data_IF_124348183290
#
_entry.id   IF_124348183290
#
_cell.length_a   1.000
_cell.length_b   1.000
_cell.length_c   1.000
_cell.angle_alpha   90.00
_cell.angle_beta   90.00
_cell.angle_gamma   90.00
#
_symmetry.space_group_name_H-M   'P 1'
#
loop_
_entity.id
_entity.type
_entity.pdbx_description
1 polymer ?
#
# COMPACT_ATOMS: atom_id res chain seq x y z
N UNK A 1 -4.24 -17.54 -7.68
CA UNK A 1 -3.96 -16.57 -6.76
C UNK A 1 -2.95 -16.56 -5.48
N UNK A 2 -1.68 -15.98 -5.85
CA UNK A 2 -1.05 -15.81 -5.06
C UNK A 2 -1.30 -14.34 -3.63
N UNK A 3 -1.58 -15.71 -1.97
CA UNK A 3 -1.57 -14.98 -1.02
C UNK A 3 -0.40 -14.67 -0.59
N UNK A 4 -0.38 -13.33 -0.07
CA UNK A 4 1.05 -12.21 0.69
C UNK A 4 0.15 -11.86 1.35
N UNK A 5 0.73 -11.63 2.94
CA UNK A 5 0.79 -11.32 3.95
C UNK A 5 1.67 -10.01 4.03
N UNK A 6 1.40 -9.21 4.70
CA UNK A 6 2.62 -7.77 5.00
C UNK A 6 2.05 -6.95 6.17
N UNK A 7 2.63 -5.79 5.97
CA UNK A 7 2.64 -4.66 6.79
C UNK A 7 2.52 -3.47 6.05
N UNK A 8 2.25 -2.24 6.52
CA UNK A 8 2.61 -1.01 6.55
C UNK A 8 2.55 0.33 7.10
N UNK A 9 3.08 0.54 6.55
CA UNK A 9 3.10 2.60 7.51
C UNK A 9 3.05 3.81 6.73
N UNK A 10 2.05 4.52 6.86
CA UNK A 10 2.29 5.82 5.46
C UNK A 10 1.87 6.65 6.52
N UNK A 11 2.64 7.90 5.81
CA UNK A 11 2.84 9.04 6.27
C UNK A 11 2.04 9.74 5.95
N UNK A 12 1.24 10.75 6.37
CA UNK A 12 0.33 11.70 5.51
C UNK A 12 0.19 13.29 5.78
N UNK A 13 0.19 14.40 4.71
CA UNK A 13 0.21 15.84 5.40
C UNK A 13 -1.46 16.04 4.33
N UNK A 14 -2.05 16.68 5.47
CA UNK A 14 -3.08 17.18 4.95
C UNK A 14 -2.81 18.91 4.26
N UNK A 15 -2.87 18.88 3.18
CA UNK A 15 -2.85 20.58 2.34
C UNK A 15 -3.82 20.94 2.03
N UNK A 16 -5.23 20.55 2.34
CA UNK A 16 -6.33 21.14 2.18
C UNK A 16 -7.10 20.15 3.39
N UNK A 17 -8.73 20.88 3.69
CA UNK A 17 -9.39 20.20 4.84
C UNK A 17 -9.71 18.53 3.50
N UNK A 18 -10.01 18.85 2.54
CA UNK A 18 -10.56 17.26 1.76
C UNK A 18 -9.22 16.84 0.84
N UNK A 19 -7.77 17.57 0.84
CA UNK A 19 -7.04 17.11 0.54
C UNK A 19 -5.93 16.48 1.03
N UNK A 20 -5.16 15.51 1.20
CA UNK A 20 -4.00 15.05 1.62
C UNK A 20 -3.05 14.65 0.51
N UNK A 21 -1.26 14.96 0.96
CA UNK A 21 -0.32 14.04 0.69
C UNK A 21 0.08 12.82 1.33
N UNK A 22 0.03 11.43 0.92
CA UNK A 22 0.89 9.98 2.04
C UNK A 22 1.69 9.33 0.98
N UNK A 23 2.64 9.22 1.50
CA UNK A 23 3.43 7.89 1.56
C UNK A 23 3.38 7.06 2.32
N UNK A 24 3.43 5.86 1.34
CA UNK A 24 3.04 4.67 1.26
C UNK A 24 4.64 3.77 1.64
N UNK A 25 4.87 2.98 2.57
CA UNK A 25 5.84 1.85 2.68
C UNK A 25 5.26 1.35 2.93
N UNK A 26 5.23 -0.27 1.61
CA UNK A 26 4.44 -1.53 2.19
C UNK A 26 5.49 -2.84 2.09
N UNK A 27 5.45 -3.61 2.60
CA UNK A 27 6.21 -4.79 3.12
C UNK A 27 5.60 -6.25 2.83
N UNK A 28 5.02 -6.81 1.45
CA UNK A 28 4.41 -7.84 1.78
C UNK A 28 5.46 -9.57 1.40
N UNK A 29 5.10 -10.11 2.32
CA UNK A 29 5.77 -11.73 1.89
C UNK A 29 4.72 -12.74 2.01
N UNK A 30 4.97 -13.88 1.14
CA UNK A 30 4.51 -15.05 0.95
C UNK A 30 5.34 -16.24 1.76
N UNK A 31 4.90 -16.88 2.76
CA UNK A 31 5.67 -18.09 3.62
C UNK A 31 5.10 -18.95 2.85
N UNK A 32 3.84 -19.24 1.98
CA UNK A 32 3.51 -20.71 1.52
C UNK A 32 3.96 -21.05 0.09
N UNK A 33 4.51 -19.92 -0.99
CA UNK A 33 5.12 -20.25 -2.00
C UNK A 33 6.51 -20.62 -2.02
N UNK A 34 6.81 -21.34 -2.93
CA UNK A 34 7.91 -22.10 -3.40
C UNK A 34 8.36 -21.90 -4.84
N UNK A 35 8.54 -20.78 -5.24
CA UNK A 35 10.00 -19.73 -4.43
C UNK A 35 9.11 -18.71 -3.18
N UNK A 36 9.83 -18.66 -2.16
CA UNK A 36 9.35 -17.55 -1.74
C UNK A 36 9.69 -16.52 -2.17
N UNK A 37 9.25 -15.55 -1.69
CA UNK A 37 8.63 -13.81 -2.49
C UNK A 37 8.23 -12.69 -1.89
N UNK A 38 9.37 -11.87 -1.27
CA UNK A 38 9.07 -10.98 -0.83
C UNK A 38 9.31 -9.63 -1.52
N UNK A 39 8.10 -9.02 -1.26
CA UNK A 39 8.25 -7.48 -2.61
C UNK A 39 8.16 -5.95 -0.87
N UNK A 40 8.74 -5.10 -1.46
CA UNK A 40 9.08 -3.82 -0.89
C UNK A 40 8.93 -2.62 -1.86
N UNK A 41 7.52 -2.04 -1.70
CA UNK A 41 7.25 -0.72 -2.21
C UNK A 41 7.22 0.22 -1.54
N UNK A 42 7.56 1.58 -2.19
CA UNK A 42 7.47 3.13 -1.88
C UNK A 42 6.86 3.89 -2.82
N UNK A 43 5.27 4.76 -2.24
CA UNK A 43 4.25 4.90 -3.09
C UNK A 43 3.86 6.15 -2.41
N UNK A 44 3.74 7.12 -3.39
CA UNK A 44 3.27 8.24 -3.00
C UNK A 44 1.95 8.83 -3.46
N UNK A 45 1.14 9.49 -3.16
CA UNK A 45 0.56 10.28 -4.00
C UNK A 45 -0.91 11.15 -3.25
N UNK A 46 -2.23 11.45 -3.88
CA UNK A 46 -3.14 12.68 -3.14
C UNK A 46 -4.33 11.43 -2.25
N UNK A 47 -4.39 11.96 -1.46
CA UNK A 47 -5.65 10.99 -0.89
C UNK A 47 -6.99 12.20 -0.73
N UNK A 48 -8.16 11.75 -1.04
CA UNK A 48 -9.35 12.82 -0.86
C UNK A 48 -10.32 12.36 0.20
N UNK A 49 -10.32 13.13 1.04
CA UNK A 49 -11.24 13.17 2.02
C UNK A 49 -12.77 13.53 2.27
N UNK A 50 -13.86 12.81 2.03
CA UNK A 50 -15.34 13.12 1.53
C UNK A 50 -15.60 13.56 2.68
N UNK A 51 -15.83 13.45 3.90
CA UNK A 51 -16.59 13.86 4.89
C UNK A 51 -15.58 13.94 6.34
N UNK A 52 -14.73 14.74 6.46
CA UNK A 52 -14.04 14.73 7.34
C UNK A 52 -14.36 15.24 8.88
N UNK A 53 -15.49 15.18 9.13
CA UNK A 53 -15.92 15.88 10.14
C UNK A 53 -16.89 14.55 10.71
N UNK A 54 -16.64 13.49 10.08
CA UNK A 54 -17.96 12.17 10.84
C UNK A 54 -17.19 11.41 11.65
N UNK A 55 -17.44 10.46 12.41
CA UNK A 55 -16.65 10.08 13.25
C UNK A 55 -15.90 8.13 12.60
N UNK A 56 -17.21 8.30 10.98
CA UNK A 56 -16.00 7.09 10.50
C UNK A 56 -15.97 8.06 8.71
N UNK A 57 -15.21 8.43 8.53
CA UNK A 57 -14.78 9.31 7.71
C UNK A 57 -14.24 8.44 6.22
N UNK A 58 -14.78 8.75 5.26
CA UNK A 58 -14.81 7.82 4.01
C UNK A 58 -13.67 8.45 3.19
N UNK A 59 -12.85 7.88 2.48
CA UNK A 59 -11.34 8.45 2.13
C UNK A 59 -11.48 7.63 0.81
N UNK A 60 -10.87 8.31 -0.39
CA UNK A 60 -9.71 7.51 -1.34
C UNK A 60 -8.46 8.23 -1.56
N UNK A 61 -7.68 7.07 -2.05
CA UNK A 61 -6.71 7.38 -2.62
C UNK A 61 -5.87 6.76 -3.71
N UNK A 62 -5.23 7.89 -4.76
CA UNK A 62 -4.30 7.07 -5.38
C UNK A 62 -3.05 7.59 -5.51
N UNK A 63 -2.04 6.56 -6.08
CA UNK A 63 -0.29 6.54 -5.55
C UNK A 63 0.37 5.93 -6.72
N UNK A 64 1.40 6.24 -6.92
CA UNK A 64 2.54 5.95 -7.66
C UNK A 64 3.97 5.92 -7.39
N UNK A 65 4.35 5.05 -7.40
CA UNK A 65 5.84 4.83 -7.35
C UNK A 65 6.86 3.73 -7.24
N UNK A 66 7.37 2.74 -6.68
CA UNK A 66 8.36 1.59 -7.43
C UNK A 66 7.57 0.64 -6.64
N UNK A 67 7.40 -0.58 -6.96
CA UNK A 67 7.89 -2.27 -6.18
C UNK A 67 8.93 -2.70 -6.33
N UNK A 68 9.89 -2.96 -5.14
CA UNK A 68 11.04 -3.91 -4.97
C UNK A 68 10.95 -5.47 -5.56
N UNK A 69 10.66 -6.21 -6.16
CA UNK A 69 10.41 -7.84 -6.00
C UNK A 69 11.43 -8.37 -5.59
N UNK A 70 11.49 -9.24 -4.30
CA UNK A 70 12.64 -10.50 -4.60
C UNK A 70 12.14 -12.16 -4.38
N UNK A 71 13.02 -12.62 -5.10
CA UNK A 71 12.77 -14.22 -4.96
C UNK A 71 13.54 -15.23 -4.17
N UNK A 72 13.42 -15.58 -3.52
CA UNK A 72 14.01 -15.99 -2.39
C UNK A 72 14.63 -17.93 -3.80
N UNK A 73 15.70 -17.77 -3.14
CA UNK A 73 16.25 -18.99 -3.84
C UNK A 73 15.39 -20.41 -4.21
N UNK A 74 15.62 -21.06 -5.04
CA UNK A 74 15.41 -22.61 -5.43
C UNK A 74 16.58 -22.96 -6.54
N UNK A 75 17.05 -22.22 -6.64
CA UNK A 75 18.62 -22.64 -7.82
C UNK A 75 19.63 -21.82 -7.71
N UNK A 76 21.00 -22.22 -7.21
CA UNK A 76 21.97 -21.49 -6.98
C UNK A 76 22.45 -20.81 -8.57
N UNK A 77 22.34 -21.71 -9.45
CA UNK A 77 22.77 -20.90 -10.42
C UNK A 77 21.83 -19.46 -11.62
N UNK A 78 20.98 -19.03 -11.41
CA UNK A 78 20.36 -17.79 -11.27
C UNK A 78 19.88 -16.80 -10.11
N UNK A 79 21.24 -15.65 -10.38
CA UNK A 79 21.06 -14.77 -9.69
C UNK A 79 19.85 -14.25 -8.94
N UNK A 80 19.62 -13.90 -7.62
CA UNK A 80 17.83 -13.49 -7.20
C UNK A 80 17.56 -12.15 -8.08
N UNK A 81 16.95 -11.68 -9.31
CA UNK A 81 16.90 -10.91 -9.68
C UNK A 81 16.06 -9.80 -8.85
N UNK A 82 16.39 -9.03 -7.94
CA UNK A 82 15.85 -8.07 -7.32
C UNK A 82 15.79 -6.51 -8.28
N UNK A 83 14.31 -6.74 -8.94
CA UNK A 83 14.05 -5.35 -9.99
C UNK A 83 12.91 -4.47 -9.38
N UNK A 84 13.31 -3.16 -9.45
CA UNK A 84 12.36 -2.11 -8.95
C UNK A 84 11.40 -2.06 -10.17
N UNK A 85 10.43 -2.19 -10.13
CA UNK A 85 9.34 -2.31 -10.85
C UNK A 85 8.42 -0.49 -10.98
N UNK A 86 7.89 -0.10 -11.29
CA UNK A 86 6.61 0.77 -11.51
C UNK A 86 5.10 0.15 -10.91
N UNK A 87 4.99 1.08 -10.21
CA UNK A 87 3.82 0.72 -9.48
C UNK A 87 2.97 1.65 -9.66
N UNK A 88 1.28 1.58 -9.47
CA UNK A 88 0.43 2.44 -9.00
C UNK A 88 -0.70 1.61 -8.17
N UNK A 89 -1.31 2.35 -7.23
CA UNK A 89 -2.19 1.95 -6.57
C UNK A 89 -3.18 2.72 -6.01
N UNK A 90 -4.65 2.32 -5.96
CA UNK A 90 -5.84 3.15 -5.30
C UNK A 90 -6.38 2.22 -4.70
N UNK A 91 -7.24 3.29 -4.33
CA UNK A 91 -8.15 2.57 -3.39
C UNK A 91 -9.45 3.32 -2.66
N UNK A 92 -10.01 2.30 -1.41
CA UNK A 92 -11.52 3.35 -1.03
C UNK A 92 -10.95 2.65 0.26
N UNK A 93 -11.01 3.81 1.42
CA UNK A 93 -11.37 3.29 2.59
C UNK A 93 -12.05 4.48 3.83
N UNK A 94 -11.81 4.03 5.33
CA UNK A 94 -12.43 4.61 6.38
C UNK A 94 -11.75 4.90 7.34
N UNK A 95 -11.62 6.23 7.87
CA UNK A 95 -10.84 6.31 9.31
C UNK A 95 -12.13 6.09 10.36
N UNK A 96 -12.03 5.27 11.11
CA UNK A 96 -12.83 5.58 12.42
C UNK A 96 -12.06 6.49 13.59
N UNK A 97 -12.67 7.31 14.06
CA UNK A 97 -11.92 8.40 14.92
C UNK A 97 -12.18 7.61 16.45
N UNK A 98 -11.48 7.20 17.04
CA UNK A 98 -11.64 6.55 18.44
C UNK A 98 -11.50 7.53 19.35
N UNK A 99 -10.47 8.69 19.39
CA UNK A 99 -10.37 9.65 20.42
C UNK A 99 -9.93 10.85 18.87
N UNK A 100 -9.31 11.96 19.87
CA UNK A 100 -8.58 13.48 19.75
C UNK A 100 -7.68 13.04 18.56
N UNK A 101 -6.58 11.75 19.24
CA UNK A 101 -5.46 11.44 18.47
C UNK A 101 -5.07 10.50 17.97
N UNK A 102 -6.32 9.88 17.70
CA UNK A 102 -6.20 8.07 17.57
C UNK A 102 -7.72 7.50 16.54
N UNK A 103 -7.38 7.34 15.65
CA UNK A 103 -8.22 6.52 14.76
C UNK A 103 -7.77 5.33 14.19
N UNK A 104 -8.94 4.56 14.25
CA UNK A 104 -8.98 3.26 13.19
C UNK A 104 -8.87 3.48 11.74
N UNK A 105 -8.29 2.63 11.12
CA UNK A 105 -8.46 2.81 9.41
C UNK A 105 -8.64 1.11 9.05
N UNK A 106 -9.39 1.39 7.82
CA UNK A 106 -9.73 0.24 6.90
C UNK A 106 -9.91 0.69 5.94
N UNK A 107 -9.08 -0.09 5.01
CA UNK A 107 -9.22 -0.08 3.16
C UNK A 107 -9.43 -1.02 2.85
N UNK A 108 -10.50 -1.94 2.58
CA UNK A 108 -11.42 -2.80 2.32
C UNK A 108 -11.02 -3.11 0.69
N UNK A 109 -11.02 -2.42 0.04
CA UNK A 109 -10.62 -2.61 -1.35
C UNK A 109 -9.31 -1.41 -2.14
N UNK A 110 -8.52 -2.00 -2.44
CA UNK A 110 -7.61 -1.20 -2.63
C UNK A 110 -6.73 -2.51 -4.04
N UNK A 111 -6.42 -1.39 -4.94
CA UNK A 111 -6.29 -2.37 -6.37
C UNK A 111 -4.83 -1.64 -6.28
N UNK A 112 -3.83 -2.58 -6.70
CA UNK A 112 -1.90 -2.30 -6.83
C UNK A 112 -1.88 -3.56 -8.44
N UNK A 113 -1.81 -1.97 -9.20
CA UNK A 113 -0.58 -2.65 -10.58
C UNK A 113 0.99 -2.57 -10.58
N UNK A 114 1.28 -3.60 -10.75
CA UNK A 114 2.86 -3.08 -10.99
C UNK A 114 3.56 -3.72 -12.60
N UNK A 115 3.84 -2.70 -12.90
CA UNK A 115 4.45 -3.58 -14.52
C UNK A 115 6.13 -4.15 -14.42
N UNK A 116 5.78 -5.17 -15.00
CA UNK A 116 7.26 -6.26 -14.66
C UNK A 116 7.76 -5.78 -16.02
N UNK A 117 9.16 -5.33 -15.83
CA UNK A 117 9.64 -4.95 -17.15
C UNK A 117 10.20 -5.86 -17.94
N UNK A 118 10.23 -7.21 -17.48
CA UNK A 118 10.55 -8.98 -18.60
C UNK A 118 9.58 -8.96 -19.01
N UNK A 119 8.24 -8.81 -18.75
CA UNK A 119 6.86 -9.35 -19.48
C UNK A 119 6.55 -8.14 -19.59
N UNK A 120 6.16 -6.97 -19.78
CA UNK A 120 5.71 -5.64 -20.51
C UNK A 120 4.79 -5.29 -20.02
N UNK A 121 4.03 -6.92 -19.16
CA UNK A 121 2.24 -7.04 -18.90
C UNK A 121 2.13 -6.53 -17.27
N UNK A 122 0.87 -5.76 -16.85
CA UNK A 122 0.60 -5.28 -15.79
C UNK A 122 0.30 -6.29 -14.53
N UNK A 123 0.70 -6.66 -14.17
CA UNK A 123 0.05 -7.59 -12.78
C UNK A 123 -0.65 -6.68 -11.95
N UNK A 124 -1.73 -7.36 -11.42
CA UNK A 124 -3.27 -7.23 -10.78
C UNK A 124 -3.01 -7.08 -9.63
N UNK A 125 -2.53 -6.75 -8.43
CA UNK A 125 -3.08 -7.50 -7.27
C UNK A 125 -4.22 -6.61 -6.32
N UNK A 126 -5.06 -7.52 -5.90
CA UNK A 126 -5.96 -6.80 -4.69
C UNK A 126 -5.95 -6.91 -2.95
N UNK A 127 -5.65 -6.18 -2.25
CA UNK A 127 -5.48 -6.33 -0.95
C UNK A 127 -6.79 -5.94 -0.36
N UNK A 128 -6.79 -6.01 1.20
CA UNK A 128 -7.25 -5.15 2.12
C UNK A 128 -6.15 -4.90 3.41
N UNK A 129 -6.48 -3.71 3.68
CA UNK A 129 -5.33 -3.30 4.89
C UNK A 129 -6.49 -2.92 6.05
N UNK A 130 -5.96 -3.32 7.31
CA UNK A 130 -6.60 -2.70 8.63
C UNK A 130 -5.11 -2.05 9.52
N UNK A 131 -5.34 -0.79 10.40
CA UNK A 131 -4.41 -0.46 11.18
C UNK A 131 -4.94 0.84 11.84
N UNK A 132 -3.85 1.54 12.23
CA UNK A 132 -3.97 3.14 13.26
C UNK A 132 -3.51 3.88 13.07
N UNK A 133 -4.04 5.12 12.94
CA UNK A 133 -3.52 5.98 12.40
C UNK A 133 -3.69 7.20 14.29
N UNK A 134 -2.23 7.80 13.99
CA UNK A 134 -1.88 8.68 14.97
C UNK A 134 -1.85 10.30 14.27
N UNK A 135 -2.63 11.05 14.96
CA UNK A 135 -2.64 12.68 14.26
C UNK A 135 -1.66 12.94 15.28
N UNK A 136 -0.59 13.58 14.66
CA UNK A 136 0.91 14.56 15.14
C UNK A 136 0.64 16.03 15.36
N UNK A 137 -0.83 16.35 15.04
CA UNK A 137 -1.40 17.87 15.82
C UNK A 137 -2.11 18.12 17.30
N UNK A 138 -1.58 19.31 18.00
CA UNK A 138 -2.45 19.63 18.88
C UNK A 138 -3.78 20.52 18.56
#
# INVERSE_FOLDING_TARGET
MQKLAGWTATAEANVMKHIGMQVDFLTLYNTQSNPRMTKFGVLAGPRYTLNPYWKATPFVFGEAGEVRTTYGQENPANHPGSDWNPAAKAGIGFDVKLGRNFAFQAVPAEWMGERFDRSGHWQNNYQARVGFVFYLRK
#
